data_IF_642599598130
#
_entry.id   IF_642599598130
#
_cell.length_a   1.000
_cell.length_b   1.000
_cell.length_c   1.000
_cell.angle_alpha   90.00
_cell.angle_beta   90.00
_cell.angle_gamma   90.00
#
_symmetry.space_group_name_H-M   'P 1'
#
loop_
_entity.id
_entity.type
_entity.pdbx_description
1 polymer ?
#
# COMPACT_ATOMS: atom_id res chain seq x y z
N UNK A 1 -16.32 -17.89 -16.04
CA UNK A 1 -16.16 -17.71 -14.65
C UNK A 1 -14.47 -17.42 -14.38
N UNK A 2 -14.42 -16.08 -14.85
CA UNK A 2 -13.12 -15.77 -14.67
C UNK A 2 -12.55 -15.89 -12.85
N UNK A 3 -11.64 -17.01 -13.68
CA UNK A 3 -11.03 -16.75 -12.36
C UNK A 3 -10.15 -15.27 -11.86
N UNK A 4 -10.42 -15.21 -10.63
CA UNK A 4 -9.75 -13.67 -10.40
C UNK A 4 -8.03 -13.77 -10.20
N UNK A 5 -8.21 -12.05 -10.31
CA UNK A 5 -6.43 -12.05 -10.38
C UNK A 5 -5.82 -12.73 -9.58
N UNK A 6 -6.23 -13.17 -8.06
CA UNK A 6 -5.66 -13.63 -6.90
C UNK A 6 -5.80 -15.05 -6.73
N UNK A 7 -6.47 -15.59 -7.53
CA UNK A 7 -7.11 -17.19 -6.97
C UNK A 7 -5.98 -18.04 -6.67
N UNK A 8 -5.03 -17.80 -8.10
CA UNK A 8 -3.89 -19.22 -8.05
C UNK A 8 -3.11 -18.85 -6.91
N UNK A 9 -2.70 -17.40 -6.46
CA UNK A 9 -2.04 -17.31 -4.85
C UNK A 9 -2.89 -17.75 -4.06
N UNK A 10 -3.95 -17.26 -3.86
CA UNK A 10 -5.05 -17.95 -2.77
C UNK A 10 -5.12 -19.27 -2.12
N UNK A 11 -5.30 -19.74 -3.59
CA UNK A 11 -5.27 -21.61 -3.42
C UNK A 11 -3.86 -22.35 -3.01
N UNK A 12 -2.68 -21.65 -3.46
CA UNK A 12 -1.31 -22.01 -2.92
C UNK A 12 -1.16 -21.81 -1.56
N UNK A 13 -1.87 -20.43 -1.29
CA UNK A 13 -1.56 -20.15 0.27
C UNK A 13 -1.96 -21.38 1.10
N UNK A 14 -3.35 -21.07 0.44
CA UNK A 14 -4.11 -22.43 1.59
C UNK A 14 -3.78 -23.67 1.71
N UNK A 15 -2.73 -24.10 0.74
CA UNK A 15 -2.24 -25.54 0.72
C UNK A 15 -0.79 -25.80 1.85
N UNK A 16 -0.32 -24.51 1.23
CA UNK A 16 1.21 -24.33 2.63
C UNK A 16 0.17 -23.89 3.50
N UNK A 17 -0.56 -23.39 4.38
CA UNK A 17 -1.19 -23.33 5.63
C UNK A 17 -1.69 -24.69 5.66
N UNK A 18 -2.40 -25.53 5.56
CA UNK A 18 -2.81 -26.94 5.32
C UNK A 18 -1.23 -27.50 5.61
N UNK A 19 -0.43 -27.87 5.17
CA UNK A 19 1.08 -28.59 4.85
C UNK A 19 1.90 -27.85 6.32
N UNK A 20 1.30 -26.77 6.81
CA UNK A 20 2.15 -26.26 7.94
C UNK A 20 1.44 -26.78 9.13
N UNK A 21 0.18 -26.33 9.18
CA UNK A 21 -0.71 -26.96 10.43
C UNK A 21 -0.69 -28.73 10.68
N UNK A 22 -0.72 -29.51 9.43
CA UNK A 22 -0.07 -31.01 9.62
C UNK A 22 1.05 -31.29 10.19
N UNK A 23 2.00 -30.49 9.57
CA UNK A 23 3.55 -30.74 9.94
C UNK A 23 3.63 -30.21 11.79
N UNK A 24 3.00 -29.60 12.52
CA UNK A 24 2.87 -29.01 13.40
C UNK A 24 2.06 -30.04 14.07
N UNK A 25 0.93 -30.13 14.06
CA UNK A 25 0.09 -31.89 14.40
C UNK A 25 1.26 -32.87 14.50
N UNK A 26 2.25 -33.09 13.71
CA UNK A 26 2.97 -34.11 13.34
C UNK A 26 3.95 -33.82 14.56
N UNK A 27 4.99 -32.73 14.58
CA UNK A 27 5.72 -32.64 15.65
C UNK A 27 5.07 -32.13 16.93
N UNK A 28 4.18 -31.20 17.24
CA UNK A 28 3.63 -31.16 18.76
C UNK A 28 3.41 -32.68 19.29
N UNK A 29 3.31 -33.60 18.50
CA UNK A 29 3.09 -35.09 19.01
C UNK A 29 4.30 -36.05 19.40
N UNK A 30 5.27 -35.64 18.51
CA UNK A 30 6.44 -36.18 18.46
C UNK A 30 7.58 -35.80 19.80
N UNK A 31 7.82 -37.03 20.44
CA UNK A 31 8.93 -36.66 21.49
C UNK A 31 9.78 -37.82 20.95
N UNK A 32 11.19 -37.81 21.74
CA UNK A 32 12.23 -38.31 21.84
C UNK A 32 13.16 -38.18 23.36
N UNK A 33 13.65 -39.77 23.28
CA UNK A 33 14.89 -40.23 24.45
C UNK A 33 16.12 -39.68 24.77
N UNK A 34 16.28 -39.51 22.73
CA UNK A 34 17.55 -38.72 22.65
C UNK A 34 17.39 -37.36 22.39
N UNK A 35 18.58 -36.53 22.94
CA UNK A 35 18.82 -34.97 23.27
C UNK A 35 18.88 -34.56 21.53
N UNK A 36 19.72 -35.10 21.07
CA UNK A 36 19.74 -34.85 19.59
C UNK A 36 18.24 -34.66 19.14
N UNK A 37 17.67 -35.64 18.74
CA UNK A 37 16.14 -35.05 18.14
C UNK A 37 15.06 -34.75 18.78
N UNK A 38 15.34 -34.35 19.90
CA UNK A 38 14.11 -33.32 21.06
C UNK A 38 14.90 -31.58 20.54
N UNK A 39 15.89 -32.07 20.17
CA UNK A 39 16.48 -30.06 19.43
C UNK A 39 16.01 -30.46 18.03
N UNK A 40 15.82 -31.32 17.33
CA UNK A 40 15.25 -31.40 15.79
C UNK A 40 13.72 -31.16 16.02
N UNK A 41 13.12 -31.71 17.01
CA UNK A 41 11.50 -31.79 16.96
C UNK A 41 11.47 -29.89 17.46
N UNK A 42 11.82 -29.52 18.59
CA UNK A 42 11.82 -28.19 18.85
C UNK A 42 12.30 -27.38 17.80
N UNK A 43 13.49 -27.71 16.78
CA UNK A 43 13.52 -26.62 15.68
C UNK A 43 12.32 -27.02 14.54
N UNK A 44 12.26 -27.73 14.02
CA UNK A 44 11.45 -27.93 13.27
C UNK A 44 9.80 -27.38 13.36
N UNK A 45 9.65 -27.15 14.70
CA UNK A 45 8.11 -26.99 15.44
C UNK A 45 8.69 -25.39 15.32
N UNK A 46 9.74 -24.82 15.30
CA UNK A 46 9.75 -23.37 14.89
C UNK A 46 9.62 -23.03 13.47
N UNK A 47 10.68 -23.84 12.89
CA UNK A 47 10.43 -23.41 11.07
C UNK A 47 8.45 -23.46 10.72
N UNK A 48 7.98 -24.84 11.65
CA UNK A 48 6.89 -24.88 11.17
C UNK A 48 6.11 -23.43 11.80
N UNK A 49 5.58 -23.18 12.66
CA UNK A 49 5.71 -22.01 13.05
C UNK A 49 5.47 -20.70 12.17
N UNK A 50 7.23 -20.09 11.85
CA UNK A 50 7.45 -19.26 11.19
C UNK A 50 7.03 -19.56 9.75
N UNK A 51 6.86 -20.86 9.22
CA UNK A 51 6.25 -21.21 8.28
C UNK A 51 4.47 -20.69 8.23
N UNK A 52 4.32 -20.91 9.10
CA UNK A 52 2.49 -20.46 9.39
C UNK A 52 2.07 -18.72 9.02
N UNK A 53 2.89 -18.06 10.07
CA UNK A 53 3.13 -16.93 10.01
C UNK A 53 3.09 -16.03 8.89
N UNK A 54 4.32 -16.58 8.10
CA UNK A 54 4.64 -15.84 6.77
C UNK A 54 3.69 -16.47 5.80
N UNK A 55 3.11 -17.96 5.99
CA UNK A 55 1.69 -17.29 5.48
C UNK A 55 0.65 -17.09 5.40
N UNK A 56 0.36 -16.61 6.96
CA UNK A 56 -0.80 -15.84 7.50
C UNK A 56 -0.35 -14.32 6.91
N UNK A 57 0.20 -13.91 6.74
CA UNK A 57 0.91 -12.61 6.37
C UNK A 57 0.98 -12.39 4.71
N UNK A 58 1.37 -13.39 4.29
CA UNK A 58 1.11 -13.62 2.40
C UNK A 58 -0.25 -13.30 2.55
N UNK A 59 -1.19 -14.42 2.94
CA UNK A 59 -2.79 -13.89 2.67
C UNK A 59 -3.40 -12.37 3.05
N UNK A 60 -2.74 -11.79 4.26
CA UNK A 60 -3.50 -10.46 4.69
C UNK A 60 -2.36 -9.73 3.39
N UNK A 61 -1.47 -9.44 2.81
CA UNK A 61 -0.91 -8.67 1.68
C UNK A 61 -1.59 -9.04 0.18
N UNK A 62 -2.10 -10.09 0.23
CA UNK A 62 -3.18 -10.50 -1.14
C UNK A 62 -4.43 -10.03 -0.74
N UNK A 63 -4.81 -9.70 0.88
CA UNK A 63 -6.62 -9.39 0.69
C UNK A 63 -6.20 -7.57 0.34
N UNK A 64 -4.90 -7.23 1.08
CA UNK A 64 -4.52 -5.91 1.10
C UNK A 64 -4.39 -5.40 -0.49
N UNK A 65 -3.67 -6.12 -1.34
CA UNK A 65 -3.57 -6.22 -2.69
C UNK A 65 -5.16 -5.79 -3.56
N UNK A 66 -6.19 -6.64 -3.04
CA UNK A 66 -7.63 -7.02 -3.64
C UNK A 66 -8.14 -5.62 -2.89
N UNK A 67 -8.21 -4.77 -1.94
CA UNK A 67 -8.87 -4.06 -1.65
C UNK A 67 -8.20 -2.55 -2.16
N UNK A 68 -6.72 -2.64 -2.52
CA UNK A 68 -6.37 -1.42 -3.38
C UNK A 68 -6.51 -1.43 -4.68
N UNK A 69 -6.72 -2.48 -5.42
CA UNK A 69 -7.37 -2.58 -6.57
C UNK A 69 -9.02 -1.83 -6.90
N UNK A 70 -9.45 -2.17 -6.00
CA UNK A 70 -11.13 -1.76 -5.72
C UNK A 70 -11.09 -0.11 -4.94
N UNK A 71 -10.13 0.22 -4.30
CA UNK A 71 -9.65 1.66 -4.24
C UNK A 71 -9.60 2.75 -5.32
N UNK A 72 -8.41 1.60 -5.91
CA UNK A 72 -8.22 2.82 -6.68
C UNK A 72 -9.31 2.86 -8.22
N UNK A 73 -10.22 1.18 -8.19
CA UNK A 73 -11.27 1.63 -9.39
C UNK A 73 -12.16 2.30 -8.72
N UNK A 74 -12.74 2.56 -7.31
CA UNK A 74 -14.07 3.80 -6.79
C UNK A 74 -13.55 5.27 -6.91
N UNK A 75 -12.14 4.96 -7.09
CA UNK A 75 -11.64 6.83 -7.18
C UNK A 75 -12.01 6.86 -8.66
N UNK A 76 -11.47 6.22 -9.76
CA UNK A 76 -11.43 5.96 -11.26
C UNK A 76 -13.27 6.59 -11.60
N UNK A 77 -14.26 5.95 -10.58
CA UNK A 77 -15.38 6.14 -10.27
C UNK A 77 -16.18 7.34 -9.63
N UNK A 78 -15.37 7.85 -9.05
CA UNK A 78 -15.57 9.30 -8.44
C UNK A 78 -16.43 8.90 -6.92
N UNK A 79 -16.37 7.35 -6.67
CA UNK A 79 -17.06 7.12 -5.18
C UNK A 79 -15.76 7.13 -4.43
N UNK A 80 -15.20 7.90 -3.72
CA UNK A 80 -14.69 8.28 -2.94
C UNK A 80 -14.60 7.85 -1.29
N UNK A 81 -16.26 7.81 -1.12
CA UNK A 81 -16.61 7.09 -0.05
C UNK A 81 -16.83 5.21 -0.08
N UNK A 82 -16.85 4.73 -0.77
CA UNK A 82 -16.25 3.38 -1.24
C UNK A 82 -14.59 2.91 -1.27
N UNK A 83 -14.05 3.90 -1.61
CA UNK A 83 -12.52 4.26 -2.34
C UNK A 83 -11.81 4.25 -1.08
N UNK A 84 -12.38 5.30 -0.08
CA UNK A 84 -11.79 5.07 1.43
C UNK A 84 -12.00 4.20 2.43
N UNK A 85 -13.59 3.33 1.96
CA UNK A 85 -13.75 2.60 2.85
C UNK A 85 -12.86 0.95 2.70
N UNK A 86 -12.47 1.21 1.19
CA UNK A 86 -11.02 -0.30 0.54
C UNK A 86 -9.76 0.34 1.21
N UNK A 87 -9.62 2.13 1.58
CA UNK A 87 -8.52 1.63 1.73
C UNK A 87 -8.21 1.50 3.23
N UNK A 88 -9.01 2.12 4.17
CA UNK A 88 -8.91 1.08 4.94
C UNK A 88 -8.92 0.14 5.31
N UNK A 89 -9.79 -0.81 5.15
CA UNK A 89 -9.23 -2.57 4.64
C UNK A 89 -7.94 -2.80 4.14
N UNK A 90 -7.23 -2.10 3.50
CA UNK A 90 -6.34 -2.05 2.85
C UNK A 90 -5.00 -2.08 3.97
N UNK A 91 -5.45 -1.18 4.77
CA UNK A 91 -4.55 -0.71 6.28
C UNK A 91 -4.79 -2.05 6.93
N UNK A 92 -5.90 -2.48 7.48
CA UNK A 92 -6.13 -3.35 8.46
C UNK A 92 -5.36 -4.64 7.83
N UNK A 93 -5.47 -5.05 6.52
CA UNK A 93 -4.93 -6.02 6.14
C UNK A 93 -3.45 -6.15 5.95
N UNK A 94 -2.63 -4.99 5.67
CA UNK A 94 -1.37 -4.58 6.12
C UNK A 94 -0.99 -4.60 7.83
N UNK A 95 -1.33 -3.91 8.53
CA UNK A 95 -1.22 -3.48 9.64
C UNK A 95 -1.45 -5.54 10.54
N UNK A 96 -2.11 -6.32 10.00
CA UNK A 96 -2.07 -7.69 10.44
C UNK A 96 -1.10 -8.57 9.63
N UNK A 97 -0.70 -8.06 8.74
CA UNK A 97 0.33 -9.01 8.12
C UNK A 97 1.90 -8.27 8.67
N UNK A 98 1.70 -7.38 9.01
CA UNK A 98 3.31 -6.72 9.86
C UNK A 98 3.15 -7.05 11.36
N UNK A 99 2.07 -7.50 11.61
CA UNK A 99 1.90 -8.19 12.96
C UNK A 99 2.34 -10.04 12.59
N UNK A 100 2.34 -10.48 11.70
CA UNK A 100 2.85 -12.05 11.85
C UNK A 100 4.52 -11.87 11.13
N UNK A 101 4.66 -11.07 10.57
CA UNK A 101 6.30 -11.04 10.12
C UNK A 101 7.27 -10.67 11.40
N UNK A 102 6.48 -10.07 12.57
CA UNK A 102 7.01 -9.54 13.48
C UNK A 102 7.00 -11.10 14.52
N UNK A 103 6.27 -11.86 14.67
CA UNK A 103 5.85 -13.07 15.70
C UNK A 103 7.02 -13.99 14.74
N UNK A 104 7.10 -14.25 12.96
CA UNK A 104 7.81 -15.00 12.90
C UNK A 104 9.30 -14.83 13.24
N UNK A 105 10.19 -13.29 13.01
CA UNK A 105 10.95 -12.76 13.50
C UNK A 105 11.34 -13.10 14.56
N UNK A 106 10.55 -12.77 16.17
CA UNK A 106 10.85 -13.26 17.12
C UNK A 106 11.16 -14.51 17.19
N UNK A 107 10.32 -15.00 16.25
CA UNK A 107 10.49 -17.34 17.04
C UNK A 107 11.65 -17.73 15.69
N UNK A 108 11.87 -16.72 14.60
CA UNK A 108 13.55 -17.66 14.28
C UNK A 108 14.35 -16.95 14.55
N UNK A 109 14.00 -15.51 15.40
CA UNK A 109 15.67 -14.82 15.97
C UNK A 109 16.50 -15.58 16.93
N UNK A 110 16.07 -16.82 17.67
CA UNK A 110 16.92 -17.21 18.82
C UNK A 110 17.66 -18.38 18.45
N UNK A 111 17.68 -19.14 16.63
CA UNK A 111 18.13 -19.69 16.04
C UNK A 111 19.55 -19.20 15.64
N UNK A 112 21.05 -19.45 16.29
CA UNK A 112 22.18 -19.42 15.43
C UNK A 112 22.05 -20.43 14.64
N UNK A 113 22.30 -19.42 13.29
CA UNK A 113 22.69 -20.22 11.96
C UNK A 113 24.24 -21.32 12.65
N UNK A 114 25.10 -20.69 13.21
CA UNK A 114 26.17 -21.39 13.58
C UNK A 114 25.91 -22.66 14.67
N UNK A 115 24.79 -22.62 15.07
CA UNK A 115 24.73 -23.56 16.33
C UNK A 115 23.84 -25.14 15.80
N UNK A 116 23.88 -25.10 13.77
CA UNK A 116 23.09 -26.24 13.79
C UNK A 116 24.06 -26.62 12.50
N UNK A 117 23.03 -28.06 12.18
CA UNK A 117 23.76 -28.65 11.16
C UNK A 117 23.85 -27.73 9.90
N UNK A 118 25.12 -28.27 9.19
CA UNK A 118 25.75 -27.42 7.57
C UNK A 118 24.38 -27.27 6.57
N UNK A 119 23.87 -28.26 6.60
CA UNK A 119 22.37 -28.87 5.60
C UNK A 119 21.08 -27.03 5.95
N UNK A 120 21.69 -27.13 7.21
CA UNK A 120 20.16 -26.12 7.74
C UNK A 120 20.31 -24.77 7.51
N UNK A 121 21.65 -24.00 7.06
CA UNK A 121 22.56 -22.79 7.41
C UNK A 121 21.78 -21.76 6.69
N UNK A 122 22.21 -22.51 5.54
CA UNK A 122 21.95 -21.45 4.67
C UNK A 122 20.00 -21.60 4.61
N UNK A 123 19.15 -22.09 4.65
CA UNK A 123 17.80 -22.01 5.09
C UNK A 123 17.52 -21.11 5.98
N UNK A 124 17.93 -20.87 7.08
CA UNK A 124 18.01 -20.23 8.29
C UNK A 124 18.62 -18.79 8.25
N UNK A 125 19.65 -18.40 6.97
CA UNK A 125 19.88 -17.26 6.64
C UNK A 125 18.92 -16.74 5.71
N UNK A 126 18.41 -17.33 4.90
CA UNK A 126 17.63 -16.88 3.73
C UNK A 126 16.39 -16.65 4.74
N UNK A 127 15.39 -17.31 5.14
CA UNK A 127 14.75 -16.80 5.89
C UNK A 127 14.47 -15.81 6.79
N UNK A 128 15.26 -15.81 7.77
CA UNK A 128 15.74 -14.51 8.63
C UNK A 128 15.50 -13.24 7.59
N UNK A 129 16.50 -13.30 6.61
CA UNK A 129 16.92 -12.11 5.62
C UNK A 129 15.41 -11.77 4.63
N UNK A 130 14.71 -12.66 4.39
CA UNK A 130 13.37 -12.76 3.33
C UNK A 130 12.48 -12.35 4.78
N UNK A 131 12.17 -12.44 5.95
CA UNK A 131 11.50 -12.26 6.71
C UNK A 131 11.32 -10.80 6.89
N UNK A 132 12.54 -10.08 7.19
CA UNK A 132 13.39 -8.81 7.38
C UNK A 132 12.60 -7.95 6.04
N UNK A 133 13.06 -8.20 5.07
CA UNK A 133 12.90 -7.86 3.85
C UNK A 133 10.93 -7.56 3.59
N UNK A 134 10.59 -8.96 4.19
CA UNK A 134 9.10 -8.45 3.91
C UNK A 134 8.65 -7.73 5.20
N UNK A 135 9.04 -7.37 5.98
CA UNK A 135 8.31 -6.65 7.45
C UNK A 135 9.19 -5.17 6.47
N UNK A 136 10.14 -4.69 6.20
CA UNK A 136 10.50 -3.77 5.63
C UNK A 136 9.47 -3.26 4.39
N UNK A 137 9.41 -4.07 3.19
CA UNK A 137 8.58 -3.87 2.51
C UNK A 137 7.00 -3.54 2.75
N UNK A 138 6.39 -4.05 3.83
CA UNK A 138 5.16 -4.22 4.46
C UNK A 138 5.01 -3.01 4.69
N UNK A 139 6.22 -2.33 5.63
CA UNK A 139 6.16 -1.11 6.21
C UNK A 139 5.89 -0.16 5.41
N UNK A 140 6.61 0.15 4.25
CA UNK A 140 6.61 1.09 2.84
C UNK A 140 5.48 0.95 2.41
N UNK A 141 4.82 -0.44 2.26
CA UNK A 141 3.26 -0.04 1.95
C UNK A 141 2.12 0.39 2.67
N UNK A 142 2.42 0.50 3.76
CA UNK A 142 2.04 0.58 4.41
C UNK A 142 1.82 2.04 4.65
N UNK A 143 3.45 3.47 4.28
CA UNK A 143 3.75 4.10 4.09
C UNK A 143 2.57 4.90 3.10
N UNK A 144 2.82 4.48 1.44
CA UNK A 144 1.91 4.71 0.90
C UNK A 144 0.27 4.52 1.07
N UNK A 145 0.29 3.65 1.53
CA UNK A 145 -1.58 3.81 1.68
C UNK A 145 -1.93 4.67 2.66
N UNK A 146 -0.96 4.95 3.41
CA UNK A 146 -1.30 6.48 4.22
C UNK A 146 -1.40 7.91 3.31
N UNK A 147 -0.43 7.36 2.42
CA UNK A 147 -0.07 9.21 1.67
C UNK A 147 -1.57 9.03 0.69
N UNK A 148 -2.06 7.61 0.38
CA UNK A 148 -3.47 7.76 -0.40
C UNK A 148 -4.48 8.62 0.34
N UNK A 149 -4.81 8.68 1.53
CA UNK A 149 -5.57 9.59 1.99
C UNK A 149 -5.95 10.86 1.71
N UNK A 150 -4.78 11.86 2.37
CA UNK A 150 -4.63 12.76 1.51
C UNK A 150 -4.78 12.91 -0.32
N UNK A 151 -4.01 11.96 -0.42
CA UNK A 151 -4.53 11.76 -2.33
C UNK A 151 -6.16 11.86 -2.64
N UNK A 152 -6.74 11.02 -1.61
CA UNK A 152 -7.89 10.62 -2.10
C UNK A 152 -9.07 12.32 -1.45
N UNK A 153 -8.62 13.12 -0.42
CA UNK A 153 -9.24 14.17 0.08
C UNK A 153 -9.16 15.24 -1.10
N UNK A 154 -7.97 15.22 -1.94
CA UNK A 154 -7.22 16.01 -2.63
C UNK A 154 -8.37 16.04 -3.66
N UNK A 155 -8.87 14.48 -4.43
CA UNK A 155 -9.67 14.22 -5.47
C UNK A 155 -11.13 14.94 -5.08
N UNK A 156 -11.32 14.90 -4.26
CA UNK A 156 -12.69 15.57 -3.44
C UNK A 156 -13.16 16.20 -4.01
N UNK A 157 -12.13 17.60 -3.44
CA UNK A 157 -11.95 18.75 -3.56
C UNK A 157 -12.02 18.82 -4.81
N UNK A 158 -11.58 18.62 -5.92
CA UNK A 158 -11.33 18.88 -7.47
C UNK A 158 -12.99 18.21 -8.22
N UNK A 159 -13.51 17.31 -7.79
CA UNK A 159 -14.75 16.63 -8.15
C UNK A 159 -15.63 17.67 -7.81
N UNK A 160 -15.48 18.15 -6.18
CA UNK A 160 -16.35 19.73 -5.89
C UNK A 160 -16.31 20.37 -6.37
N UNK A 161 -15.22 20.92 -6.86
CA UNK A 161 -14.76 22.09 -7.84
C UNK A 161 -15.34 21.79 -9.16
N UNK A 162 -15.22 21.09 -9.97
CA UNK A 162 -15.86 20.57 -11.10
C UNK A 162 -17.59 21.08 -11.18
N UNK A 163 -17.98 20.16 -10.36
CA UNK A 163 -19.60 20.43 -10.12
C UNK A 163 -19.69 22.35 -9.69
N UNK A 164 -19.02 23.24 -9.11
CA UNK A 164 -19.06 24.65 -8.74
C UNK A 164 -19.09 25.19 -10.00
N UNK A 165 -18.03 24.94 -10.75
CA UNK A 165 -17.56 25.51 -12.15
C UNK A 165 -18.62 25.34 -13.06
N UNK A 166 -19.38 23.81 -13.27
CA UNK A 166 -20.88 24.07 -14.09
C UNK A 166 -21.75 24.81 -13.29
N UNK A 167 -21.87 24.88 -12.22
CA UNK A 167 -23.04 25.59 -11.81
C UNK A 167 -22.38 27.28 -11.84
N UNK A 168 -21.30 27.50 -12.35
CA UNK A 168 -20.93 28.97 -12.15
C UNK A 168 -20.58 29.52 -11.27
N UNK A 169 -20.29 28.94 -9.62
CA UNK A 169 -20.04 28.96 -8.51
C UNK A 169 -18.64 29.32 -8.52
N UNK A 170 -18.09 30.26 -9.19
CA UNK A 170 -16.76 30.77 -8.99
C UNK A 170 -15.91 31.12 -7.95
N UNK A 171 -16.65 31.55 -6.57
CA UNK A 171 -16.22 31.90 -5.80
C UNK A 171 -15.45 30.44 -4.63
N UNK A 172 -16.64 29.30 -4.86
CA UNK A 172 -16.59 27.75 -4.17
C UNK A 172 -15.63 27.31 -5.00
N UNK A 173 -15.57 27.32 -6.15
CA UNK A 173 -14.55 26.53 -6.95
C UNK A 173 -13.15 26.86 -6.75
N UNK A 174 -12.92 27.94 -6.77
CA UNK A 174 -11.86 28.64 -6.19
C UNK A 174 -11.57 28.00 -4.96
N UNK A 175 -12.08 27.89 -3.90
CA UNK A 175 -11.97 27.83 -2.30
C UNK A 175 -11.71 26.24 -2.89
N UNK A 176 -12.41 25.44 -3.44
CA UNK A 176 -11.93 23.78 -3.39
C UNK A 176 -10.73 23.47 -4.36
N UNK A 177 -10.58 24.21 -5.72
CA UNK A 177 -8.93 24.19 -5.83
C UNK A 177 -7.99 24.35 -5.02
N UNK A 178 -8.19 25.23 -4.46
CA UNK A 178 -7.10 25.72 -2.97
C UNK A 178 -6.84 24.59 -1.78
N UNK A 179 -8.12 24.00 -1.46
CA UNK A 179 -8.50 23.13 -0.39
C UNK A 179 -7.54 21.88 -1.46
N UNK A 180 -7.73 21.68 -2.56
CA UNK A 180 -7.17 20.46 -3.09
C UNK A 180 -5.69 20.51 -3.23
N UNK A 181 -5.01 21.51 -3.46
CA UNK A 181 -3.78 22.08 -3.82
C UNK A 181 -3.50 21.07 -2.32
N UNK A 182 -3.40 22.02 -0.65
CA UNK A 182 -3.13 21.84 0.66
C UNK A 182 -3.29 20.30 0.69
N UNK A 183 -4.62 19.25 0.02
CA UNK A 183 -3.97 17.95 0.71
C UNK A 183 -3.35 17.09 -0.46
N UNK A 184 -3.07 17.61 -1.62
CA UNK A 184 -2.16 16.97 -2.88
C UNK A 184 -0.36 17.14 -1.76
N UNK A 185 0.01 18.15 -1.48
CA UNK A 185 1.34 18.80 -1.37
C UNK A 185 1.79 17.44 0.26
N UNK A 186 0.54 17.70 1.01
CA UNK A 186 0.70 16.71 1.84
C UNK A 186 0.55 15.41 1.59
N UNK A 187 -0.03 14.84 0.86
CA UNK A 187 0.19 13.62 0.21
C UNK A 187 1.83 13.38 -0.54
N UNK A 188 1.52 13.77 -1.32
CA UNK A 188 2.91 14.30 -2.33
C UNK A 188 4.33 14.38 -0.76
N UNK A 189 4.43 15.06 -0.18
CA UNK A 189 5.35 15.31 0.96
C UNK A 189 5.57 13.54 1.79
N UNK A 190 4.28 13.11 1.78
CA UNK A 190 4.80 11.65 2.75
C UNK A 190 5.07 10.35 1.38
N UNK A 191 4.87 10.49 -0.13
CA UNK A 191 5.27 9.68 -0.98
C UNK A 191 6.54 9.86 -1.16
N UNK A 192 6.82 11.32 -1.18
CA UNK A 192 8.30 11.70 -2.09
C UNK A 192 9.56 10.71 -1.59
N UNK A 193 9.30 10.22 -0.68
CA UNK A 193 10.87 9.67 0.32
C UNK A 193 10.64 7.88 -0.26
N UNK A 194 9.80 7.53 -0.89
CA UNK A 194 9.97 6.49 -1.02
C UNK A 194 9.73 5.90 -2.69
N UNK A 195 9.93 7.19 -3.15
CA UNK A 195 10.64 6.90 -4.64
C UNK A 195 11.58 6.28 -5.11
N UNK A 196 12.43 6.50 -3.67
CA UNK A 196 14.23 6.15 -3.41
C UNK A 196 14.18 4.62 -3.16
N UNK A 197 12.91 3.84 -2.92
CA UNK A 197 12.45 2.01 -2.23
C UNK A 197 13.32 1.60 -3.10
N UNK A 198 13.94 0.73 -2.72
CA UNK A 198 14.88 -0.03 -3.01
C UNK A 198 13.95 -1.43 -3.37
N UNK A 199 12.43 -1.35 -3.30
CA UNK A 199 11.49 -2.04 -4.10
C UNK A 199 11.19 -1.29 -5.26
N UNK A 200 10.79 -2.34 -6.42
CA UNK A 200 10.32 -1.77 -7.67
C UNK A 200 8.73 -1.08 -7.47
N UNK A 201 8.15 -2.35 -6.85
CA UNK A 201 6.90 -2.36 -6.24
C UNK A 201 6.35 -0.84 -5.47
N UNK A 202 7.22 -0.70 -4.79
CA UNK A 202 6.97 0.64 -3.95
C UNK A 202 7.39 1.94 -4.67
N UNK A 203 8.72 2.01 -4.96
CA UNK A 203 9.03 3.33 -5.79
C UNK A 203 8.71 3.64 -7.05
N UNK A 204 8.22 2.65 -8.08
CA UNK A 204 7.12 2.80 -8.73
C UNK A 204 6.17 3.24 -8.90
N UNK A 205 5.18 3.08 -7.90
CA UNK A 205 3.95 3.41 -7.53
C UNK A 205 4.33 4.78 -6.95
N UNK A 206 4.96 4.85 -5.81
CA UNK A 206 5.08 6.57 -5.40
C UNK A 206 5.77 7.69 -6.79
N UNK A 207 6.33 6.84 -7.53
CA UNK A 207 6.61 7.81 -8.31
C UNK A 207 5.74 8.47 -9.19
N UNK A 208 4.67 7.63 -9.87
CA UNK A 208 3.28 7.49 -10.69
C UNK A 208 2.37 8.64 -9.80
N UNK A 209 2.27 8.39 -8.41
CA UNK A 209 1.42 9.42 -7.47
C UNK A 209 1.89 10.38 -7.83
N UNK A 210 3.46 10.81 -7.05
CA UNK A 210 4.09 11.90 -7.21
C UNK A 210 3.85 12.68 -8.28
N UNK A 211 3.87 12.27 -9.53
CA UNK A 211 3.75 12.67 -11.19
C UNK A 211 2.76 13.32 -11.50
N UNK A 212 1.30 12.62 -10.93
CA UNK A 212 0.47 12.78 -10.70
C UNK A 212 0.03 14.47 -9.97
N UNK A 213 -0.01 13.70 -8.68
CA UNK A 213 0.09 15.40 -8.26
C UNK A 213 1.44 16.56 -8.54
N UNK A 214 2.48 16.32 -8.96
CA UNK A 214 3.05 17.13 -9.52
C UNK A 214 2.95 18.16 -10.65
N UNK A 215 1.52 17.55 -11.51
CA UNK A 215 0.75 17.90 -12.66
C UNK A 215 -0.31 18.84 -12.16
N UNK A 216 -0.86 18.44 -10.94
CA UNK A 216 -2.20 19.30 -10.24
C UNK A 216 -1.38 20.31 -9.36
N UNK A 217 -0.21 20.53 -9.08
CA UNK A 217 0.58 21.51 -8.20
C UNK A 217 0.45 22.41 -9.48
N UNK A 218 0.71 22.35 -10.85
CA UNK A 218 1.03 23.11 -11.47
C UNK A 218 -0.08 23.54 -12.37
N UNK A 219 -1.05 22.85 -12.27
CA UNK A 219 -2.51 23.82 -12.88
C UNK A 219 -3.51 24.44 -11.72
N UNK A 220 -3.25 23.80 -10.45
CA UNK A 220 -4.47 24.68 -9.43
C UNK A 220 -4.24 25.83 -9.43
N UNK A 221 -3.58 26.28 -9.04
CA UNK A 221 -2.99 27.85 -8.75
C UNK A 221 -3.63 29.26 -10.19
N UNK A 222 -3.39 28.20 -11.20
CA UNK A 222 -3.86 28.98 -12.33
C UNK A 222 -5.53 29.08 -11.97
N UNK A 223 -5.99 27.75 -11.94
CA UNK A 223 -7.38 27.31 -11.56
C UNK A 223 -8.24 28.14 -11.04
N UNK A 224 -7.60 28.24 -9.52
CA UNK A 224 -7.84 29.58 -8.29
C UNK A 224 -8.15 30.59 -9.06
N UNK A 225 -6.64 30.69 -9.02
CA UNK A 225 -6.59 32.46 -9.53
C UNK A 225 -7.79 32.64 -10.56
N UNK A 226 -7.69 31.97 -11.52
CA UNK A 226 -8.67 32.02 -12.73
C UNK A 226 -10.57 32.39 -12.53
N UNK A 227 -10.70 31.15 -11.35
CA UNK A 227 -11.90 31.68 -10.88
C UNK A 227 -12.63 32.73 -9.88
N UNK A 228 -11.28 33.31 -9.08
CA UNK A 228 -11.52 34.51 -8.39
C UNK A 228 -11.32 35.41 -9.57
N UNK A 229 -10.92 35.68 -10.63
CA UNK A 229 -11.18 36.70 -11.65
C UNK A 229 -12.43 36.43 -12.61
N UNK A 230 -13.06 35.45 -12.59
CA UNK A 230 -14.77 35.39 -13.05
C UNK A 230 -15.26 35.66 -11.85
N UNK A 231 -15.27 35.39 -10.74
CA UNK A 231 -15.94 36.10 -10.01
C UNK A 231 -16.29 37.21 -9.54
N UNK A 232 -15.30 38.36 -9.85
CA UNK A 232 -14.98 39.65 -10.24
C UNK A 232 -15.20 39.84 -11.39
N UNK A 233 -15.93 39.18 -12.51
CA UNK A 233 -16.28 39.82 -13.57
C UNK A 233 -15.03 40.36 -14.63
N UNK A 234 -13.99 40.10 -14.36
CA UNK A 234 -12.29 39.93 -14.87
C UNK A 234 -12.06 38.98 -16.07
N UNK A 235 -13.22 39.07 -16.78
CA UNK A 235 -13.11 37.81 -18.11
C UNK A 235 -11.94 37.67 -18.75
N UNK A 236 -11.08 38.60 -19.03
CA UNK A 236 -9.42 38.69 -20.15
C UNK A 236 -8.48 38.18 -18.76
N UNK A 237 -8.56 38.58 -17.36
CA UNK A 237 -7.72 37.79 -16.87
C UNK A 237 -7.87 36.34 -16.36
N UNK A 238 -8.91 36.55 -16.23
CA UNK A 238 -9.64 34.88 -15.76
C UNK A 238 -8.81 33.97 -16.94
N UNK A 239 -9.39 34.41 -18.55
CA UNK A 239 -9.06 33.74 -19.43
C UNK A 239 -7.24 33.29 -19.56
N UNK A 240 -6.63 34.69 -19.09
CA UNK A 240 -5.40 34.68 -19.46
C UNK A 240 -4.62 33.22 -17.87
N UNK A 241 -5.69 33.09 -16.83
CA UNK A 241 -5.21 32.35 -16.47
C UNK A 241 -5.60 30.92 -16.55
N UNK A 242 -6.26 30.52 -17.08
CA UNK A 242 -7.06 29.59 -17.83
C UNK A 242 -6.34 29.08 -19.35
N UNK A 243 -5.69 29.73 -19.87
CA UNK A 243 -4.55 29.89 -20.78
C UNK A 243 -3.04 28.94 -20.21
N UNK A 244 -2.65 29.08 -18.99
CA UNK A 244 -1.64 28.56 -18.61
C UNK A 244 -2.16 26.95 -18.31
N UNK A 245 -3.21 26.87 -18.44
CA UNK A 245 -3.15 25.01 -17.99
C UNK A 245 -2.19 24.24 -18.77
N UNK A 246 -1.48 22.99 -18.27
CA UNK A 246 -0.74 22.48 -18.61
C UNK A 246 -1.65 21.50 -19.88
N UNK A 247 -2.86 21.12 -19.74
CA UNK A 247 -3.47 20.58 -21.17
C UNK A 247 -3.92 21.35 -22.56
N UNK A 248 -3.33 22.65 -22.40
CA UNK A 248 -4.05 23.51 -23.26
C UNK A 248 -2.27 23.66 -23.96
N UNK A 249 -1.39 23.59 -23.68
CA UNK A 249 -0.17 23.93 -24.36
C UNK A 249 0.47 22.54 -25.45
N UNK A 250 -0.17 21.74 -25.39
CA UNK A 250 0.45 20.38 -26.59
C UNK A 250 -1.31 19.64 -27.27
N UNK A 251 -1.81 21.11 -27.84
CA UNK A 251 -3.16 21.28 -28.88
C UNK A 251 -2.73 22.59 -29.91
#
# INVERSE_FOLDING_TARGET
MSDGTYTSAKSKLKAARVDYEEALKILNNASSDYEEETQYIERYTTFAEVGLDSVNSSENIVLATEHLDKCIAYLSSEDLDLSRKELHKVNEALNNSIVYLRSAKEKISPIDPDSVPVEEKSYIIILKYSIETSEKMGLELKEITNGLYPYLDGAGHLFDAEEYLKAEEWDKAADEFANSSVQFSESKKSLEKLKDSDYSEISVGAIEICGVITQFEKDLPYLEAGCRYMENGSFYQANAEFSKLSYLSSI
#
